data_IF_393798929754
#
_entry.id   IF_393798929754
#
_cell.length_a   1.000
_cell.length_b   1.000
_cell.length_c   1.000
_cell.angle_alpha   90.00
_cell.angle_beta   90.00
_cell.angle_gamma   90.00
#
_symmetry.space_group_name_H-M   'P 1'
#
loop_
_entity.id
_entity.type
_entity.pdbx_description
1 polymer ?
#
# COMPACT_ATOMS: atom_id res chain seq x y z
N UNK A 1 4.39 5.75 -81.29
CA UNK A 1 4.84 4.97 -80.41
C UNK A 1 5.80 5.39 -79.17
N UNK A 2 5.56 6.28 -78.31
CA UNK A 2 4.75 6.08 -77.21
C UNK A 2 6.08 4.78 -76.73
N UNK A 3 6.62 5.16 -75.36
CA UNK A 3 6.82 5.54 -73.95
C UNK A 3 8.20 6.14 -73.83
N UNK A 4 8.27 7.25 -72.92
CA UNK A 4 8.52 7.85 -71.26
C UNK A 4 9.24 7.01 -70.72
N UNK A 5 9.76 7.45 -69.96
CA UNK A 5 10.37 8.34 -69.11
C UNK A 5 10.10 6.63 -67.45
N UNK A 6 11.56 6.07 -67.15
CA UNK A 6 11.61 5.89 -65.80
C UNK A 6 12.59 6.40 -65.01
N UNK A 7 12.51 7.67 -64.94
CA UNK A 7 13.09 8.47 -64.25
C UNK A 7 12.22 8.23 -62.66
N UNK A 8 12.17 7.25 -61.79
CA UNK A 8 11.77 7.25 -59.98
C UNK A 8 12.53 6.37 -59.11
N UNK A 9 12.71 7.16 -58.18
CA UNK A 9 12.90 6.68 -56.81
C UNK A 9 14.46 5.66 -56.68
N UNK A 10 15.09 6.21 -56.45
CA UNK A 10 16.33 6.06 -55.98
C UNK A 10 16.29 6.96 -54.58
N UNK A 11 15.73 7.67 -53.88
CA UNK A 11 15.44 9.08 -53.61
C UNK A 11 14.27 9.06 -52.93
N UNK A 12 14.01 8.03 -51.54
CA UNK A 12 13.69 8.38 -50.71
C UNK A 12 13.02 7.16 -49.08
N UNK A 13 13.94 6.44 -49.52
CA UNK A 13 14.09 5.32 -48.39
C UNK A 13 15.05 4.95 -47.43
N UNK A 14 15.27 6.84 -47.35
CA UNK A 14 16.51 6.54 -45.97
C UNK A 14 15.18 6.63 -44.72
N UNK A 15 15.11 5.40 -44.38
CA UNK A 15 14.45 4.99 -43.19
C UNK A 15 14.58 6.21 -42.65
N UNK A 16 14.24 7.08 -41.93
CA UNK A 16 13.87 7.73 -40.83
C UNK A 16 13.31 7.20 -39.71
N UNK A 17 14.52 6.56 -39.79
CA UNK A 17 14.10 5.48 -37.97
C UNK A 17 14.58 7.21 -37.08
N UNK A 18 13.21 7.79 -37.49
CA UNK A 18 13.16 8.34 -35.99
C UNK A 18 12.73 7.79 -35.09
N UNK A 19 13.70 7.20 -34.29
CA UNK A 19 13.63 6.59 -32.90
C UNK A 19 12.97 7.87 -32.25
N UNK A 20 11.85 7.88 -32.25
CA UNK A 20 11.37 8.21 -31.42
C UNK A 20 11.85 7.86 -29.75
N UNK A 21 13.02 8.83 -29.16
CA UNK A 21 13.43 8.20 -28.29
C UNK A 21 12.12 7.73 -27.36
N UNK A 22 11.52 6.91 -27.17
CA UNK A 22 10.68 6.69 -26.39
C UNK A 22 11.49 6.69 -24.92
N UNK A 23 11.10 8.02 -24.26
CA UNK A 23 11.40 8.24 -22.86
C UNK A 23 10.38 7.81 -22.13
N UNK A 24 11.21 6.58 -21.58
CA UNK A 24 10.75 6.07 -20.69
C UNK A 24 10.55 6.97 -19.51
N UNK A 25 9.32 7.32 -19.13
CA UNK A 25 8.16 8.11 -17.84
C UNK A 25 9.75 7.48 -17.03
N UNK A 26 10.09 8.41 -16.54
CA UNK A 26 10.66 8.53 -15.21
C UNK A 26 9.82 7.61 -14.03
N UNK A 27 10.34 6.42 -13.62
CA UNK A 27 9.31 6.32 -12.17
C UNK A 27 9.48 7.50 -11.18
N UNK A 28 8.22 8.41 -10.84
CA UNK A 28 8.03 9.27 -10.94
C UNK A 28 8.68 9.44 -9.01
N UNK A 29 8.96 7.82 -8.48
CA UNK A 29 8.63 7.25 -7.07
C UNK A 29 9.97 6.36 -7.20
N UNK A 30 11.21 6.36 -6.61
CA UNK A 30 12.19 5.43 -7.04
C UNK A 30 12.28 4.55 -5.11
N UNK A 31 11.38 5.18 -3.60
CA UNK A 31 11.24 4.91 -2.81
C UNK A 31 9.02 4.98 -2.38
N UNK A 32 8.71 3.39 -1.83
CA UNK A 32 7.62 3.94 -1.22
C UNK A 32 7.84 3.58 0.45
N UNK A 33 7.18 4.33 1.18
CA UNK A 33 6.91 4.26 2.79
C UNK A 33 5.68 3.86 2.92
N UNK A 34 5.47 2.53 2.94
CA UNK A 34 4.22 2.12 3.80
C UNK A 34 3.82 1.95 4.92
N UNK A 35 2.70 2.12 5.13
CA UNK A 35 1.95 2.05 6.84
C UNK A 35 0.67 1.58 6.52
N UNK A 36 0.33 0.34 7.16
CA UNK A 36 -0.67 -0.61 6.77
C UNK A 36 -0.65 -1.72 7.47
N UNK A 37 -1.77 -2.91 7.33
CA UNK A 37 -1.98 -3.93 8.18
C UNK A 37 -1.61 -5.08 7.52
N UNK A 38 -2.58 -6.13 7.61
CA UNK A 38 -1.80 -7.82 6.69
C UNK A 38 -1.79 -8.03 5.02
N UNK A 39 -2.76 -6.49 4.44
CA UNK A 39 -2.93 -6.33 3.25
C UNK A 39 -1.89 -6.11 2.62
N UNK A 40 -0.66 -5.32 3.12
CA UNK A 40 0.67 -4.92 2.56
C UNK A 40 1.67 -5.24 3.54
N UNK A 41 1.54 -6.08 4.73
CA UNK A 41 2.72 -7.01 5.38
C UNK A 41 3.22 -7.98 4.86
N UNK A 42 4.96 -7.23 4.84
CA UNK A 42 5.94 -8.29 3.93
C UNK A 42 6.85 -9.34 5.03
N UNK A 43 6.10 -9.60 5.98
CA UNK A 43 6.66 -10.39 7.12
C UNK A 43 6.99 -9.59 8.51
N UNK A 44 6.95 -8.91 8.48
CA UNK A 44 7.19 -8.05 10.30
C UNK A 44 6.33 -8.32 11.49
N UNK A 45 5.36 -8.96 11.10
CA UNK A 45 4.63 -9.63 11.58
C UNK A 45 5.45 -10.96 11.77
N UNK A 46 5.52 -12.01 10.88
CA UNK A 46 6.31 -12.87 10.89
C UNK A 46 7.44 -13.19 11.79
N UNK A 47 8.32 -11.70 11.93
CA UNK A 47 9.77 -11.99 12.79
C UNK A 47 9.16 -11.63 13.66
N UNK A 48 8.30 -10.72 14.19
CA UNK A 48 7.55 -10.48 15.65
C UNK A 48 7.16 -11.87 16.23
N UNK A 49 6.16 -12.35 15.46
CA UNK A 49 6.13 -13.90 16.31
C UNK A 49 7.36 -14.67 16.29
N UNK A 50 8.28 -14.80 16.15
CA UNK A 50 9.28 -15.32 15.93
C UNK A 50 9.51 -16.69 14.83
N UNK A 51 8.76 -16.24 13.81
CA UNK A 51 8.32 -16.94 12.69
C UNK A 51 6.96 -18.47 13.10
N UNK A 52 6.23 -17.54 14.03
CA UNK A 52 5.47 -18.83 14.28
C UNK A 52 4.10 -18.29 13.44
N UNK A 53 3.57 -17.22 13.25
CA UNK A 53 2.48 -16.74 12.59
C UNK A 53 2.84 -15.24 11.68
N UNK A 54 2.14 -15.21 10.46
CA UNK A 54 1.17 -16.20 9.72
C UNK A 54 1.87 -17.47 9.56
N UNK A 55 0.89 -19.11 9.54
CA UNK A 55 1.83 -20.17 9.74
C UNK A 55 1.65 -20.22 8.13
N UNK A 56 2.69 -20.90 7.65
CA UNK A 56 3.15 -21.38 6.54
C UNK A 56 3.37 -22.84 6.12
N UNK A 57 2.49 -23.85 5.20
CA UNK A 57 1.17 -22.85 4.72
C UNK A 57 -0.30 -23.16 5.29
N UNK A 58 -1.26 -22.16 5.50
CA UNK A 58 -1.64 -21.78 3.56
C UNK A 58 -0.61 -20.68 3.40
N UNK A 59 -0.06 -19.44 4.26
CA UNK A 59 0.11 -18.42 3.73
C UNK A 59 1.44 -18.64 3.23
N UNK A 60 2.66 -17.56 2.73
CA UNK A 60 3.09 -17.68 2.01
C UNK A 60 4.40 -16.45 2.57
N UNK A 61 5.50 -17.09 3.47
CA UNK A 61 6.80 -16.93 3.71
C UNK A 61 6.48 -15.37 4.25
N UNK A 62 5.78 -15.82 5.51
CA UNK A 62 4.99 -14.14 6.34
C UNK A 62 4.08 -13.40 6.11
N UNK A 63 3.70 -13.77 4.33
CA UNK A 63 2.71 -13.14 3.46
C UNK A 63 1.10 -13.46 4.15
N UNK A 64 0.19 -12.56 4.26
CA UNK A 64 -0.95 -12.92 4.54
C UNK A 64 -1.86 -13.18 3.51
N UNK A 65 -1.42 -14.04 2.76
CA UNK A 65 -1.68 -14.25 1.07
C UNK A 65 -0.69 -15.30 0.95
N UNK A 66 -1.16 -16.53 -0.34
CA UNK A 66 -0.66 -17.35 -0.64
C UNK A 66 0.41 -17.16 -1.84
N UNK A 67 0.82 -16.07 -1.77
CA UNK A 67 1.68 -15.65 -2.87
C UNK A 67 2.39 -14.58 -2.26
N UNK A 68 3.26 -13.92 -3.46
CA UNK A 68 3.69 -12.57 -3.16
C UNK A 68 2.62 -11.25 -3.24
N UNK A 69 2.13 -10.12 -2.68
CA UNK A 69 1.56 -9.34 -1.96
C UNK A 69 1.29 -8.08 -3.10
N UNK A 70 0.33 -7.46 -3.73
CA UNK A 70 0.52 -6.03 -4.63
C UNK A 70 1.50 -5.20 -4.22
N UNK A 71 2.25 -4.91 -3.23
CA UNK A 71 3.13 -3.81 -3.38
C UNK A 71 4.43 -4.33 -3.53
N UNK A 72 4.55 -5.57 -3.57
CA UNK A 72 5.92 -6.30 -3.79
C UNK A 72 5.98 -6.27 -5.67
N UNK A 73 5.09 -5.85 -5.68
CA UNK A 73 4.66 -6.16 -7.52
C UNK A 73 4.75 -4.63 -8.23
N UNK A 74 4.74 -3.50 -7.23
CA UNK A 74 5.27 -2.30 -7.72
C UNK A 74 6.14 -2.06 -8.79
N UNK A 75 7.27 -3.13 -8.90
CA UNK A 75 8.19 -2.18 -8.99
C UNK A 75 8.84 -1.57 -9.00
N UNK A 76 9.17 -0.73 -7.90
CA UNK A 76 9.63 0.21 -7.19
C UNK A 76 10.57 -0.09 -6.22
N UNK A 77 12.06 0.20 -6.47
CA UNK A 77 13.01 -0.37 -5.65
C UNK A 77 13.40 -0.47 -4.49
N UNK A 78 13.05 0.81 -3.87
CA UNK A 78 13.27 0.65 -2.30
C UNK A 78 11.72 0.88 -1.55
N UNK A 79 11.62 -0.50 -0.77
CA UNK A 79 10.25 -0.23 -0.22
C UNK A 79 10.78 -0.76 1.28
N UNK A 80 10.07 0.71 2.14
CA UNK A 80 10.37 0.98 3.42
C UNK A 80 9.11 0.15 4.15
N UNK A 81 8.89 -0.70 4.42
CA UNK A 81 7.07 -1.39 5.02
C UNK A 81 7.18 -1.26 6.48
N UNK A 82 6.60 -0.68 7.36
CA UNK A 82 6.02 -0.63 8.53
C UNK A 82 4.67 -1.27 8.33
N UNK A 83 3.94 -2.01 7.87
CA UNK A 83 2.81 -2.73 7.54
C UNK A 83 3.05 -3.87 8.75
N UNK A 84 1.92 -3.89 9.68
CA UNK A 84 2.11 -5.34 10.32
C UNK A 84 0.81 -5.88 10.64
N UNK A 85 0.47 -7.09 9.98
CA UNK A 85 -0.87 -8.27 10.00
C UNK A 85 -1.85 -7.87 11.20
N UNK A 86 -2.80 -7.15 11.47
CA UNK A 86 -3.82 -6.91 12.58
C UNK A 86 -3.50 -5.11 12.94
N UNK A 87 -3.07 -4.50 12.07
CA UNK A 87 -3.15 -2.80 12.80
C UNK A 87 -4.13 -2.39 12.72
N UNK A 88 -4.42 -1.95 13.47
CA UNK A 88 -5.33 -0.70 13.91
C UNK A 88 -5.34 0.42 13.45
N UNK A 89 -6.00 1.30 13.02
CA UNK A 89 -5.26 3.07 12.36
C UNK A 89 -4.92 3.58 13.60
N UNK A 90 -5.04 3.42 14.80
CA UNK A 90 -4.31 3.75 16.28
C UNK A 90 -4.52 3.24 17.17
N UNK A 91 -3.60 2.74 18.18
CA UNK A 91 -3.70 1.80 19.30
C UNK A 91 -4.11 2.67 20.44
N UNK A 92 -4.33 3.76 20.17
CA UNK A 92 -4.69 4.87 21.50
C UNK A 92 -6.57 4.47 21.03
N UNK A 93 -7.26 4.26 20.00
CA UNK A 93 -8.37 4.06 19.91
C UNK A 93 -8.86 2.66 20.17
N UNK A 94 -8.08 1.67 19.70
CA UNK A 94 -8.16 0.36 19.87
C UNK A 94 -6.73 -0.34 19.75
N UNK A 95 -6.45 -1.26 20.18
CA UNK A 95 -5.25 -1.89 20.10
C UNK A 95 -5.46 -3.21 19.17
N UNK A 96 -4.02 -3.07 17.96
CA UNK A 96 -4.38 -4.47 16.84
C UNK A 96 -3.58 -5.31 17.50
N UNK A 97 -3.74 -6.59 17.28
CA UNK A 97 -3.26 -7.39 17.81
C UNK A 97 -3.14 -8.93 16.37
N UNK A 98 -1.96 -9.78 17.13
CA UNK A 98 -1.55 -11.21 15.88
C UNK A 98 -2.93 -11.83 16.60
N UNK A 99 -3.02 -13.19 15.89
CA UNK A 99 -3.96 -14.33 16.16
C UNK A 99 -3.22 -14.38 17.21
N UNK A 100 -1.62 -14.84 17.93
CA UNK A 100 -1.09 -15.20 18.93
C UNK A 100 -1.13 -14.16 20.13
N UNK A 101 -2.12 -13.51 20.16
CA UNK A 101 -2.16 -12.22 21.15
C UNK A 101 -0.95 -11.48 21.14
N UNK A 102 -0.08 -11.34 20.08
CA UNK A 102 0.76 -10.12 21.01
C UNK A 102 0.32 -8.89 20.01
N UNK A 103 0.95 -7.90 20.90
CA UNK A 103 0.40 -6.17 20.10
C UNK A 103 1.04 -5.95 19.03
N UNK A 104 0.36 -5.20 18.21
CA UNK A 104 1.22 -5.16 16.82
C UNK A 104 0.77 -3.48 17.02
N UNK A 105 2.17 -2.70 16.23
CA UNK A 105 1.39 -0.91 16.16
C UNK A 105 0.79 -1.02 14.93
N UNK A 106 -0.45 0.01 14.96
CA UNK A 106 -1.28 0.89 14.53
C UNK A 106 -0.96 1.75 13.64
N UNK A 107 -1.65 2.36 13.00
CA UNK A 107 -0.79 2.93 11.42
C UNK A 107 -0.29 4.46 12.24
N UNK A 108 -0.93 5.20 13.34
CA UNK A 108 -0.44 6.54 13.95
C UNK A 108 1.16 5.97 14.61
N UNK A 109 1.38 4.80 14.85
CA UNK A 109 2.20 4.31 15.69
C UNK A 109 3.60 3.79 14.83
N UNK A 110 2.94 3.23 13.66
CA UNK A 110 3.88 3.01 12.14
C UNK A 110 4.33 3.93 12.29
N UNK A 111 3.86 5.68 11.87
CA UNK A 111 4.16 6.72 11.32
C UNK A 111 5.24 7.17 12.24
N UNK A 112 4.65 7.06 13.99
CA UNK A 112 5.60 7.63 14.66
C UNK A 112 7.16 7.00 14.91
N UNK A 113 7.00 5.74 14.47
CA UNK A 113 8.33 5.06 14.45
C UNK A 113 9.31 5.74 13.18
N UNK A 114 8.49 5.87 11.98
CA UNK A 114 9.24 6.54 10.90
C UNK A 114 10.02 7.43 11.06
N UNK A 115 9.17 8.42 11.91
CA UNK A 115 9.27 9.70 12.43
C UNK A 115 10.67 10.10 13.17
N UNK A 116 10.93 8.95 14.24
CA UNK A 116 12.03 9.05 14.94
C UNK A 116 13.02 8.02 14.15
N UNK A 117 12.59 7.51 13.44
CA UNK A 117 14.21 6.96 13.24
C UNK A 117 14.65 7.27 11.64
N UNK A 118 13.88 8.15 11.00
CA UNK A 118 14.55 8.70 9.91
C UNK A 118 15.14 9.83 9.83
N UNK A 119 16.38 9.71 9.39
CA UNK A 119 16.75 11.11 9.49
C UNK A 119 16.48 12.28 8.03
N UNK A 120 15.49 13.18 8.39
CA UNK A 120 14.60 13.94 7.24
C UNK A 120 15.81 14.62 6.29
N UNK A 121 17.12 14.57 6.88
CA UNK A 121 18.06 15.70 6.11
C UNK A 121 18.46 14.80 5.05
N UNK A 122 18.30 13.47 5.28
CA UNK A 122 18.64 12.78 3.90
C UNK A 122 18.15 12.01 2.77
N UNK A 123 16.95 12.55 3.17
CA UNK A 123 15.96 12.07 2.14
C UNK A 123 15.01 12.74 1.11
N UNK A 124 14.47 12.36 -0.06
CA UNK A 124 13.95 13.65 -0.93
C UNK A 124 12.38 13.35 -0.95
N UNK A 125 11.80 13.97 -0.38
CA UNK A 125 10.30 14.18 -0.41
C UNK A 125 9.55 14.20 -1.97
N UNK A 126 10.23 14.51 -2.80
CA UNK A 126 9.60 14.41 -4.22
C UNK A 126 9.94 12.84 -4.90
N UNK A 127 10.68 11.94 -4.42
CA UNK A 127 10.93 10.33 -5.10
C UNK A 127 10.19 9.40 -4.34
N UNK A 128 9.60 10.28 -2.99
CA UNK A 128 8.99 8.94 -2.02
C UNK A 128 7.27 9.09 -2.21
N UNK A 129 6.66 8.12 -2.24
CA UNK A 129 5.39 7.72 -2.40
C UNK A 129 4.85 7.38 -0.55
N UNK A 130 3.73 8.17 -0.73
CA UNK A 130 3.37 7.44 0.87
C UNK A 130 2.49 6.31 1.00
N UNK A 131 2.29 5.21 1.18
CA UNK A 131 1.39 4.59 0.70
C UNK A 131 0.45 4.15 2.56
N UNK A 132 -1.03 4.77 2.64
CA UNK A 132 -1.73 4.05 3.66
C UNK A 132 -2.70 3.54 3.58
N UNK A 133 -2.97 1.89 4.23
CA UNK A 133 -4.02 1.45 4.14
C UNK A 133 -4.52 0.29 5.34
N UNK A 134 -5.72 0.90 5.65
CA UNK A 134 -6.25 0.25 6.99
C UNK A 134 -7.63 0.74 7.37
N UNK A 135 -8.23 0.06 8.47
CA UNK A 135 -9.61 0.35 9.08
C UNK A 135 -10.20 -0.47 9.41
N UNK A 136 -10.47 -1.99 8.71
CA UNK A 136 -10.83 -3.12 8.62
C UNK A 136 -10.37 -3.67 10.09
N UNK A 137 -9.79 -3.68 10.78
CA UNK A 137 -9.30 -4.38 12.06
C UNK A 137 -9.82 -3.27 13.48
N UNK A 138 -9.82 -1.85 13.21
CA UNK A 138 -10.91 -0.59 14.24
C UNK A 138 -11.95 -1.71 14.41
N UNK A 139 -12.86 -2.21 13.34
CA UNK A 139 -14.17 -2.33 13.49
C UNK A 139 -14.34 -4.24 13.86
N UNK A 140 -13.20 -4.87 13.68
CA UNK A 140 -13.17 -6.08 14.16
C UNK A 140 -13.29 -5.88 15.33
N UNK A 141 -12.07 -5.55 15.98
CA UNK A 141 -11.87 -5.36 16.88
C UNK A 141 -12.36 -4.42 18.68
N UNK A 142 -13.02 -3.62 17.87
CA UNK A 142 -14.17 -2.65 18.26
C UNK A 142 -15.70 -2.02 17.13
N UNK A 143 -16.21 -2.90 17.13
CA UNK A 143 -17.92 -2.80 16.30
C UNK A 143 -18.48 -1.16 16.65
N UNK A 144 -17.89 -0.36 17.68
CA UNK A 144 -18.80 0.79 18.06
C UNK A 144 -18.43 1.92 17.67
N UNK A 145 -17.22 1.93 17.27
CA UNK A 145 -16.20 3.13 16.18
C UNK A 145 -17.10 3.39 15.41
N UNK A 146 -17.48 4.88 15.19
CA UNK A 146 -18.07 5.56 13.56
C UNK A 146 -16.90 5.33 13.07
N UNK A 147 -16.91 5.32 11.63
CA UNK A 147 -15.96 5.34 10.38
C UNK A 147 -15.45 6.86 10.21
N UNK A 148 -16.21 7.88 11.07
CA UNK A 148 -15.33 9.80 10.89
C UNK A 148 -14.39 9.31 12.19
N UNK A 149 -14.43 8.13 12.77
CA UNK A 149 -13.55 8.30 13.90
C UNK A 149 -12.65 7.88 13.18
N UNK A 150 -12.94 6.20 12.60
CA UNK A 150 -11.34 5.96 12.04
C UNK A 150 -10.60 6.90 10.94
N UNK A 151 -11.63 7.45 10.44
CA UNK A 151 -10.85 8.23 9.30
C UNK A 151 -10.29 9.51 9.19
N UNK A 152 -10.76 9.99 10.66
CA UNK A 152 -9.96 11.15 11.06
C UNK A 152 -8.87 10.93 11.94
N UNK A 153 -8.70 9.25 12.25
CA UNK A 153 -7.35 8.89 12.80
C UNK A 153 -5.84 8.65 11.66
N UNK A 154 -6.71 8.24 10.29
CA UNK A 154 -5.66 8.50 9.22
C UNK A 154 -5.65 9.78 9.11
N UNK A 155 -5.91 10.66 8.63
CA UNK A 155 -6.40 11.89 8.30
C UNK A 155 -5.22 12.66 9.09
N UNK A 156 -5.34 12.33 10.31
CA UNK A 156 -4.31 12.47 11.82
C UNK A 156 -2.87 12.72 11.11
N UNK A 157 -2.82 11.43 10.56
CA UNK A 157 -1.80 10.38 10.21
C UNK A 157 -1.06 10.73 9.17
N UNK A 158 -1.99 11.63 8.26
CA UNK A 158 -1.60 12.02 7.18
C UNK A 158 -0.81 13.23 7.26
N UNK A 159 -1.52 14.07 7.84
CA UNK A 159 -0.86 15.35 8.39
C UNK A 159 0.15 15.50 9.21
N UNK A 160 0.49 14.46 10.11
CA UNK A 160 2.07 14.23 10.61
C UNK A 160 2.82 13.98 9.37
N UNK A 161 2.82 13.47 8.48
CA UNK A 161 3.86 12.96 7.60
C UNK A 161 3.84 14.65 6.92
N UNK A 162 2.59 15.09 6.43
CA UNK A 162 2.54 16.52 5.63
C UNK A 162 3.64 17.35 6.22
N UNK A 163 3.51 17.16 7.84
CA UNK A 163 4.54 18.44 8.37
C UNK A 163 5.99 18.30 8.34
N UNK A 164 6.15 16.59 7.99
CA UNK A 164 7.66 16.99 7.98
C UNK A 164 7.97 16.74 6.51
N UNK A 165 7.46 16.71 5.92
CA UNK A 165 7.52 17.69 4.23
C UNK A 165 6.93 16.49 3.59
N UNK A 166 6.67 15.48 2.87
CA UNK A 166 5.85 14.65 2.91
C UNK A 166 4.43 14.93 1.72
N UNK A 167 5.11 14.61 0.22
CA UNK A 167 3.82 15.18 -0.44
C UNK A 167 3.11 14.39 -1.62
N UNK A 168 3.71 13.09 -1.41
CA UNK A 168 3.08 11.95 -2.49
C UNK A 168 2.30 10.91 -1.38
N UNK A 169 0.91 10.70 -1.84
CA UNK A 169 0.33 9.95 -1.25
C UNK A 169 -0.32 8.79 -2.26
N UNK A 170 -0.48 7.85 -1.80
CA UNK A 170 -1.53 6.63 -2.03
C UNK A 170 -2.39 6.03 -0.82
N UNK A 171 -3.51 6.42 -0.89
CA UNK A 171 -4.31 6.17 0.43
C UNK A 171 -5.59 5.26 -0.06
N UNK A 172 -5.05 4.04 0.00
CA UNK A 172 -6.32 2.68 -0.45
C UNK A 172 -7.26 2.67 0.53
N UNK A 173 -8.78 3.02 -0.72
CA UNK A 173 -9.87 3.31 -0.10
C UNK A 173 -10.32 1.45 0.92
N UNK A 174 -11.25 1.24 2.15
CA UNK A 174 -11.34 0.16 2.59
C UNK A 174 -12.33 -0.74 1.43
N UNK A 175 -12.03 -1.69 1.53
CA UNK A 175 -12.17 -2.92 0.91
C UNK A 175 -13.97 -3.22 1.35
N UNK A 176 -15.05 -3.38 0.56
CA UNK A 176 -16.08 -3.88 1.29
C UNK A 176 -15.88 -4.97 2.15
N UNK A 177 -15.91 -4.90 3.81
CA UNK A 177 -15.75 -5.56 4.52
C UNK A 177 -16.88 -6.49 5.02
N UNK A 178 -18.23 -6.01 4.52
CA UNK A 178 -19.12 -7.32 3.94
C UNK A 178 -18.95 -8.23 3.08
N UNK A 179 -18.24 -8.30 2.40
CA UNK A 179 -17.26 -9.52 1.35
C UNK A 179 -16.85 -10.16 1.75
N UNK A 180 -16.12 -9.77 3.12
CA UNK A 180 -15.10 -10.89 3.53
C UNK A 180 -16.08 -11.96 4.17
N UNK A 181 -15.62 -13.56 3.83
CA UNK A 181 -16.38 -14.81 4.36
C UNK A 181 -16.39 -14.72 5.80
N UNK A 182 -15.43 -14.51 6.26
CA UNK A 182 -15.96 -14.12 7.90
C UNK A 182 -16.87 -12.97 8.36
N UNK A 183 -17.17 -11.64 7.57
CA UNK A 183 -18.49 -10.90 7.78
C UNK A 183 -20.20 -12.28 7.51
N UNK A 184 -19.16 -12.65 6.35
CA UNK A 184 -20.96 -13.82 5.93
C UNK A 184 -21.26 -14.45 7.31
N UNK A 185 -20.19 -15.27 7.92
CA UNK A 185 -20.26 -16.33 8.42
C UNK A 185 -20.73 -16.00 10.34
N UNK A 186 -20.48 -14.51 10.18
CA UNK A 186 -20.85 -13.84 12.04
C UNK A 186 -22.16 -13.12 11.42
N UNK A 187 -22.94 -13.17 10.68
CA UNK A 187 -24.08 -12.56 10.32
C UNK A 187 -24.47 -10.90 11.14
N UNK A 188 -23.26 -10.12 10.35
CA UNK A 188 -23.56 -8.93 10.66
C UNK A 188 -23.43 -8.06 9.41
N UNK A 189 -23.92 -8.42 8.27
CA UNK A 189 -23.29 -8.04 6.58
C UNK A 189 -23.63 -6.40 6.71
N UNK A 190 -25.03 -5.67 7.34
CA UNK A 190 -25.74 -4.91 7.16
C UNK A 190 -25.14 -3.47 8.03
N UNK A 191 -24.64 -3.70 8.96
CA UNK A 191 -23.72 -3.01 9.57
C UNK A 191 -22.15 -2.73 8.94
N UNK A 192 -21.52 -3.88 8.34
CA UNK A 192 -20.07 -3.71 7.40
C UNK A 192 -21.26 -2.79 6.03
N UNK A 193 -21.87 -2.95 5.54
CA UNK A 193 -22.58 -2.38 4.81
C UNK A 193 -21.84 -0.36 4.43
N UNK A 194 -22.73 -0.27 5.99
CA UNK A 194 -22.57 1.31 5.90
C UNK A 194 -21.20 1.98 6.39
N UNK A 195 -20.09 1.02 6.30
CA UNK A 195 -18.46 1.32 6.85
C UNK A 195 -17.79 1.81 5.07
N UNK A 196 -18.53 0.91 4.06
CA UNK A 196 -17.74 1.08 2.82
C UNK A 196 -18.87 1.84 1.40
N UNK A 197 -18.15 2.04 0.46
CA UNK A 197 -18.73 2.15 -0.93
C UNK A 197 -18.83 1.13 -1.34
N UNK A 198 -19.89 1.64 -1.92
CA UNK A 198 -20.57 0.06 -3.01
C UNK A 198 -19.53 0.36 -4.29
#
# INVERSE_FOLDING_TARGET
MYINRLSCQFLLFILIFYVYKIQSEEILYDTIVCFSDSSSDTGNVYNLTNSTWPIDPPYYKGRFSNGPIWIEKLGISNLINYAYGGATTDNNLVQGYTAVNMMVPGIRQQITTYKNITDFNKINFNRIIYIIWAGANDYSYNISLSASTVVKSLINGINDLIQIGAKHFLIVNQSPLQAYPIAQALNIPDYLKTLTFD
#
